data_IF_826594196014
#
_entry.id   IF_826594196014
#
_cell.length_a   1.000
_cell.length_b   1.000
_cell.length_c   1.000
_cell.angle_alpha   90.00
_cell.angle_beta   90.00
_cell.angle_gamma   90.00
#
_symmetry.space_group_name_H-M   'P 1'
#
loop_
_entity.id
_entity.type
_entity.pdbx_description
1 polymer ?
#
# COMPACT_ATOMS: atom_id res chain seq x y z
N UNK A 1 -8.97 26.34 4.97
CA UNK A 1 -8.57 25.68 3.47
C UNK A 1 -7.18 24.66 3.96
N UNK A 2 -7.24 23.59 2.68
CA UNK A 2 -6.46 22.40 3.61
C UNK A 2 -5.11 22.90 2.41
N UNK A 3 -4.03 22.08 3.23
CA UNK A 3 -2.67 22.17 3.05
C UNK A 3 -2.72 22.05 1.46
N UNK A 4 -1.83 23.08 0.42
CA UNK A 4 -1.86 22.07 -0.81
C UNK A 4 -0.57 21.33 -0.82
N UNK A 5 -0.15 20.60 -0.02
CA UNK A 5 1.17 19.88 -0.13
C UNK A 5 1.38 18.79 0.71
N UNK A 6 1.42 17.25 0.14
CA UNK A 6 1.01 16.37 1.36
C UNK A 6 2.63 16.01 1.75
N UNK A 7 2.82 15.45 3.02
CA UNK A 7 4.20 14.79 3.14
C UNK A 7 4.72 13.75 2.40
N UNK A 8 5.95 14.24 1.98
CA UNK A 8 6.34 12.79 1.59
C UNK A 8 6.24 11.20 2.34
N UNK A 9 6.22 10.51 1.79
CA UNK A 9 6.36 9.15 2.12
C UNK A 9 7.27 8.62 1.75
N UNK A 10 7.52 7.13 2.03
CA UNK A 10 7.98 6.10 1.64
C UNK A 10 7.84 4.53 2.00
N UNK A 11 7.72 4.27 0.61
CA UNK A 11 7.18 2.92 0.93
C UNK A 11 8.06 1.98 0.86
N UNK A 12 8.62 0.93 1.44
CA UNK A 12 9.88 0.03 1.44
C UNK A 12 8.91 -1.57 0.86
N UNK A 13 9.55 -1.69 -0.22
CA UNK A 13 9.23 -3.28 -0.44
C UNK A 13 10.49 -4.27 -1.03
N UNK A 14 10.32 -5.10 -0.13
CA UNK A 14 11.53 -6.43 -0.54
C UNK A 14 10.61 -7.67 -1.05
N UNK A 15 11.73 -8.35 -1.59
CA UNK A 15 11.55 -9.83 -2.12
C UNK A 15 12.48 -10.69 -2.25
N UNK A 16 12.11 -11.89 -2.13
CA UNK A 16 12.95 -12.77 -1.92
C UNK A 16 12.77 -13.67 -2.93
N UNK A 17 13.43 -14.27 -4.04
CA UNK A 17 13.34 -15.34 -4.48
C UNK A 17 14.65 -16.51 -4.57
N UNK A 18 14.02 -17.82 -3.94
CA UNK A 18 14.92 -18.69 -4.66
C UNK A 18 14.38 -19.57 -5.48
N UNK A 19 15.74 -19.92 -6.54
CA UNK A 19 15.20 -20.71 -7.62
C UNK A 19 15.90 -22.10 -7.41
N UNK A 20 15.12 -22.87 -7.41
CA UNK A 20 15.80 -24.80 -7.66
C UNK A 20 15.41 -25.01 -9.23
N UNK A 21 15.99 -25.73 -10.12
CA UNK A 21 16.25 -26.82 -11.26
C UNK A 21 14.49 -26.57 -11.79
N UNK A 22 13.64 -27.11 -11.28
CA UNK A 22 11.96 -27.26 -11.49
C UNK A 22 11.52 -26.31 -11.50
N UNK A 23 11.38 -25.43 -10.29
CA UNK A 23 10.54 -24.56 -9.11
C UNK A 23 11.35 -23.61 -8.28
N UNK A 24 10.80 -22.30 -8.87
CA UNK A 24 10.90 -21.04 -8.11
C UNK A 24 10.22 -20.55 -7.30
N UNK A 25 10.56 -20.42 -6.18
CA UNK A 25 9.51 -20.15 -4.41
C UNK A 25 10.19 -18.97 -4.20
N UNK A 26 9.14 -17.83 -4.16
CA UNK A 26 9.03 -16.17 -4.08
C UNK A 26 8.38 -15.93 -2.69
N UNK A 27 9.23 -14.87 -1.69
CA UNK A 27 8.01 -14.27 -0.91
C UNK A 27 8.83 -13.13 -1.25
N UNK A 28 7.46 -12.00 -0.63
CA UNK A 28 7.95 -10.80 -0.68
C UNK A 28 6.68 -9.86 0.58
N UNK A 29 7.06 -8.68 0.53
CA UNK A 29 6.22 -7.54 1.45
C UNK A 29 6.40 -6.50 0.79
N UNK A 30 4.84 -6.22 0.35
CA UNK A 30 5.18 -4.30 0.56
C UNK A 30 4.69 -3.37 1.28
N UNK A 31 5.70 -2.10 1.78
CA UNK A 31 4.96 -1.71 2.86
C UNK A 31 5.53 -2.05 4.00
N UNK A 32 7.03 -2.31 3.91
CA UNK A 32 7.73 -2.96 5.29
C UNK A 32 7.63 -2.25 6.51
N UNK A 33 7.44 -0.75 6.60
CA UNK A 33 7.22 0.44 7.55
C UNK A 33 6.08 0.62 7.75
N UNK A 34 4.98 -0.21 7.51
CA UNK A 34 3.79 -0.20 7.23
C UNK A 34 3.24 1.15 7.50
N UNK A 35 3.49 2.47 6.40
CA UNK A 35 3.04 3.56 6.18
C UNK A 35 1.96 3.82 5.69
N UNK A 36 0.61 3.67 6.54
CA UNK A 36 -0.71 4.42 6.33
C UNK A 36 -0.85 5.02 6.12
N UNK A 37 -2.08 5.83 5.02
CA UNK A 37 -2.22 7.24 4.98
C UNK A 37 -3.24 7.37 6.26
N UNK A 38 -2.99 8.55 7.52
CA UNK A 38 -3.98 8.96 8.44
C UNK A 38 -5.35 9.57 7.87
N UNK A 39 -6.28 8.91 7.91
CA UNK A 39 -7.46 9.57 7.10
C UNK A 39 -7.41 9.80 5.87
N UNK A 40 -7.69 8.47 5.25
CA UNK A 40 -7.91 8.27 3.73
C UNK A 40 -9.13 8.72 3.18
N UNK A 41 -10.12 9.42 4.21
CA UNK A 41 -11.47 10.10 4.12
C UNK A 41 -11.55 11.15 5.15
N UNK A 42 -11.55 12.25 5.09
CA UNK A 42 -12.08 13.31 5.51
C UNK A 42 -13.84 13.43 5.79
N UNK A 43 -14.22 13.80 6.35
CA UNK A 43 -15.56 13.76 6.82
C UNK A 43 -16.29 11.90 6.85
N UNK A 44 -15.86 11.13 7.14
CA UNK A 44 -16.92 10.11 6.85
C UNK A 44 -18.11 9.64 7.62
N UNK A 45 -18.10 10.57 8.26
CA UNK A 45 -19.26 10.96 9.39
C UNK A 45 -20.38 11.19 8.76
N UNK A 46 -20.48 11.92 7.86
CA UNK A 46 -21.47 13.09 7.60
C UNK A 46 -21.73 13.58 5.93
N UNK A 47 -21.75 12.38 4.93
CA UNK A 47 -21.79 12.36 3.70
C UNK A 47 -22.14 13.05 2.59
N UNK A 48 -23.19 13.93 3.17
CA UNK A 48 -24.18 14.68 2.47
C UNK A 48 -23.80 16.29 2.72
N UNK A 49 -22.27 16.65 2.57
CA UNK A 49 -21.97 18.12 2.76
C UNK A 49 -21.00 18.08 2.14
N UNK A 50 -21.09 19.59 1.93
CA UNK A 50 -20.80 19.88 0.27
C UNK A 50 -18.51 19.79 0.91
N UNK A 51 -18.57 19.47 1.97
CA UNK A 51 -17.23 19.51 2.02
C UNK A 51 -16.71 17.54 1.91
N UNK A 52 -17.46 17.02 1.39
CA UNK A 52 -17.01 15.43 1.14
C UNK A 52 -16.28 15.17 0.04
N UNK A 53 -15.14 15.64 0.06
CA UNK A 53 -14.11 14.93 -0.68
C UNK A 53 -13.12 13.65 -0.47
N UNK A 54 -13.54 12.60 -1.42
CA UNK A 54 -13.07 11.52 -1.29
C UNK A 54 -12.00 11.45 -2.60
N UNK A 55 -11.38 12.26 -3.21
CA UNK A 55 -10.62 12.05 -4.50
C UNK A 55 -8.82 12.36 -3.70
N UNK A 56 -8.75 12.70 -2.45
CA UNK A 56 -7.57 13.26 -1.76
C UNK A 56 -6.87 11.96 -1.22
N UNK A 57 -7.31 10.56 -2.16
CA UNK A 57 -5.93 9.55 -1.91
C UNK A 57 -4.34 9.85 -2.30
N UNK A 58 -3.76 10.10 -1.25
CA UNK A 58 -2.45 10.64 -1.87
C UNK A 58 -1.48 10.03 -1.05
N UNK A 59 -1.71 8.45 -0.02
CA UNK A 59 -1.22 7.57 -0.03
C UNK A 59 -1.44 6.08 0.42
N UNK A 60 -0.72 5.51 0.41
CA UNK A 60 -1.34 4.14 0.12
C UNK A 60 -2.34 3.87 1.70
N UNK A 61 -3.90 3.21 1.21
CA UNK A 61 -4.89 3.04 2.20
C UNK A 61 -4.33 1.63 2.57
N UNK A 62 -4.07 0.81 2.18
CA UNK A 62 -3.72 -0.48 2.81
C UNK A 62 -2.36 -0.52 3.48
N UNK A 63 -2.44 -1.14 4.89
CA UNK A 63 -0.85 -1.31 5.73
C UNK A 63 0.07 -2.29 4.68
N UNK A 64 0.67 -2.94 5.54
CA UNK A 64 1.63 -3.92 5.34
C UNK A 64 1.42 -5.15 4.54
N UNK A 65 1.90 -5.29 3.51
CA UNK A 65 1.67 -6.73 2.85
C UNK A 65 2.15 -7.42 2.42
N UNK A 66 2.60 -9.11 3.13
CA UNK A 66 3.08 -9.96 2.39
C UNK A 66 2.34 -10.90 1.46
N UNK A 67 3.20 -11.55 0.99
CA UNK A 67 3.21 -12.29 -0.36
C UNK A 67 3.63 -13.47 -0.12
N UNK A 68 3.51 -14.52 -1.27
CA UNK A 68 4.15 -15.71 -1.28
C UNK A 68 3.81 -16.34 -2.31
N UNK A 69 4.43 -16.90 -3.26
CA UNK A 69 4.16 -17.29 -4.44
C UNK A 69 5.44 -18.66 -5.07
N UNK A 70 4.84 -19.83 -5.75
CA UNK A 70 5.54 -20.95 -6.11
C UNK A 70 5.40 -20.53 -7.69
N UNK A 71 6.29 -21.11 -8.58
CA UNK A 71 6.14 -20.64 -9.54
C UNK A 71 7.13 -22.28 -10.46
N UNK A 72 6.21 -23.21 -11.07
CA UNK A 72 6.67 -24.71 -11.46
C UNK A 72 7.45 -24.17 -13.19
N UNK A 73 8.61 -24.60 -13.52
CA UNK A 73 9.33 -24.37 -14.56
C UNK A 73 9.21 -26.13 -15.27
N UNK A 74 8.12 -26.01 -16.19
CA UNK A 74 7.86 -27.25 -16.64
C UNK A 74 9.10 -27.48 -17.80
#
# INVERSE_FOLDING_TARGET
MWEKTYDAYTLVGAQITKRFKKLSLYVGVENLFDFTQPHPIVASSDPWRDDFDATMVWGPVHGRKIYGGLRWNI
#
